data_IF_520679546387
#
_entry.id   IF_520679546387
#
_cell.length_a   1.000
_cell.length_b   1.000
_cell.length_c   1.000
_cell.angle_alpha   90.00
_cell.angle_beta   90.00
_cell.angle_gamma   90.00
#
_symmetry.space_group_name_H-M   'P 1'
#
loop_
_entity.id
_entity.type
_entity.pdbx_description
1 polymer ?
#
# COMPACT_ATOMS: atom_id res chain seq x y z
N UNK A 1 0.82 28.44 46.57
CA UNK A 1 1.25 27.26 46.26
C UNK A 1 0.00 26.48 46.24
N UNK A 2 -0.37 26.46 47.45
CA UNK A 2 -1.41 25.32 47.20
C UNK A 2 -2.37 24.95 46.25
N UNK A 3 -3.15 25.83 46.00
CA UNK A 3 -3.49 26.31 44.68
C UNK A 3 -3.90 25.57 43.47
N UNK A 4 -2.07 25.67 42.63
CA UNK A 4 -1.50 25.48 41.58
C UNK A 4 -1.21 24.14 41.66
N UNK A 5 -1.26 23.47 43.13
CA UNK A 5 -0.72 21.97 43.19
C UNK A 5 -2.03 21.24 43.09
N UNK A 6 -3.31 21.65 43.18
CA UNK A 6 -4.45 21.09 43.65
C UNK A 6 -4.69 21.42 41.45
N UNK A 7 -4.28 22.38 40.97
CA UNK A 7 -5.05 22.49 39.40
C UNK A 7 -4.15 21.11 38.84
N UNK A 8 -2.67 21.33 38.58
CA UNK A 8 -1.86 20.08 38.05
C UNK A 8 -2.41 19.09 38.55
N UNK A 9 -3.37 18.51 39.44
CA UNK A 9 -3.57 17.24 39.52
C UNK A 9 -4.76 17.26 38.95
N UNK A 10 -5.61 18.06 38.97
CA UNK A 10 -6.89 18.19 38.16
C UNK A 10 -6.93 17.84 36.74
N UNK A 11 -5.75 18.51 36.21
CA UNK A 11 -5.25 18.26 35.33
C UNK A 11 -5.08 17.06 34.44
N UNK A 12 -4.06 16.17 35.16
CA UNK A 12 -3.46 14.67 34.91
C UNK A 12 -4.67 13.87 35.20
N UNK A 13 -5.40 14.45 36.05
CA UNK A 13 -6.89 12.99 36.32
C UNK A 13 -7.57 13.30 34.84
N UNK A 14 -7.71 14.13 34.82
CA UNK A 14 -8.66 14.55 33.02
C UNK A 14 -8.41 14.22 31.93
N UNK A 15 -6.89 14.31 31.79
CA UNK A 15 -6.18 13.73 31.11
C UNK A 15 -6.42 11.81 30.91
N UNK A 16 -5.88 11.61 32.28
CA UNK A 16 -6.10 9.96 32.39
C UNK A 16 -7.18 9.69 32.21
N UNK A 17 -8.20 10.02 32.59
CA UNK A 17 -9.63 10.13 31.89
C UNK A 17 -10.08 10.14 30.56
N UNK A 18 -9.72 11.00 29.81
CA UNK A 18 -9.73 11.21 28.81
C UNK A 18 -8.83 10.13 27.88
N UNK A 19 -7.96 9.96 27.99
CA UNK A 19 -6.84 8.89 27.95
C UNK A 19 -7.37 7.53 28.02
N UNK A 20 -8.36 7.22 28.98
CA UNK A 20 -8.77 5.59 29.71
C UNK A 20 -9.90 5.75 28.95
N UNK A 21 -10.80 6.69 28.49
CA UNK A 21 -11.76 6.38 27.70
C UNK A 21 -11.96 6.56 26.40
N UNK A 22 -10.83 6.77 25.73
CA UNK A 22 -10.01 6.33 24.69
C UNK A 22 -9.38 5.15 24.56
N UNK A 23 -9.13 4.43 25.69
CA UNK A 23 -8.08 3.15 25.75
C UNK A 23 -9.22 2.07 26.05
N UNK A 24 -10.50 2.06 25.90
CA UNK A 24 -11.41 0.88 26.30
C UNK A 24 -12.69 1.09 25.66
N UNK A 25 -13.15 2.08 24.22
CA UNK A 25 -13.98 1.94 23.53
C UNK A 25 -13.88 1.94 22.15
N UNK A 26 -12.34 1.23 21.37
CA UNK A 26 -12.49 0.86 20.01
C UNK A 26 -12.07 -0.85 19.98
N UNK A 27 -13.55 -1.58 20.67
CA UNK A 27 -14.16 -2.34 19.50
C UNK A 27 -14.28 -1.63 18.35
N UNK A 28 -13.12 -0.87 17.94
CA UNK A 28 -14.04 -0.62 15.95
C UNK A 28 -14.19 -1.89 15.40
N UNK A 29 -16.10 -1.71 15.16
CA UNK A 29 -15.81 -3.03 14.40
C UNK A 29 -15.44 -2.70 12.80
N UNK A 30 -14.04 -3.28 12.59
CA UNK A 30 -13.41 -3.41 11.70
C UNK A 30 -13.91 -4.50 10.85
N UNK A 31 -14.63 -3.71 9.90
CA UNK A 31 -15.43 -5.10 8.86
C UNK A 31 -14.68 -4.81 7.20
N UNK A 32 -13.98 -5.27 7.12
CA UNK A 32 -12.89 -5.69 5.68
C UNK A 32 -14.17 -5.65 4.47
N UNK A 33 -14.28 -4.85 3.84
CA UNK A 33 -15.18 -4.55 2.52
C UNK A 33 -14.46 -4.65 0.84
N UNK A 34 -13.17 -4.66 1.32
CA UNK A 34 -12.44 -4.92 -0.12
C UNK A 34 -11.21 -6.12 0.13
N UNK A 35 -11.04 -6.14 -1.08
CA UNK A 35 -9.98 -7.89 -0.98
C UNK A 35 -9.17 -7.21 -2.01
N UNK A 36 -8.03 -7.04 -1.66
CA UNK A 36 -6.76 -6.94 -3.20
C UNK A 36 -6.01 -8.19 -3.18
N UNK A 37 -6.26 -9.56 -4.01
CA UNK A 37 -5.68 -10.41 -4.41
C UNK A 37 -4.51 -10.76 -5.42
N UNK A 38 -3.13 -10.82 -4.73
CA UNK A 38 -1.92 -10.85 -5.14
C UNK A 38 -1.29 -12.30 -5.39
N UNK A 39 -0.87 -12.29 -6.35
CA UNK A 39 -0.40 -13.89 -6.63
C UNK A 39 -0.32 -14.34 -8.10
N UNK A 40 0.15 -15.86 -8.65
CA UNK A 40 0.42 -16.07 -9.81
C UNK A 40 -1.07 -16.15 -10.62
N UNK A 41 -1.26 -15.60 -11.77
CA UNK A 41 -2.38 -14.88 -12.72
C UNK A 41 -2.77 -13.94 -12.75
N UNK A 42 -2.59 -13.08 -11.80
CA UNK A 42 -3.38 -11.69 -11.34
C UNK A 42 -2.93 -10.77 -12.00
N UNK A 43 -3.37 -9.85 -12.73
CA UNK A 43 -3.46 -9.22 -13.36
C UNK A 43 -2.50 -7.97 -12.51
N UNK A 44 -1.05 -7.14 -12.77
CA UNK A 44 -0.06 -6.29 -11.90
C UNK A 44 -0.55 -5.87 -11.41
N UNK A 45 -0.29 -5.52 -10.06
CA UNK A 45 -0.79 -4.63 -8.61
C UNK A 45 -1.90 -5.22 -7.96
N UNK A 46 -2.18 -6.73 -8.70
CA UNK A 46 -3.34 -7.60 -8.15
C UNK A 46 -5.04 -7.14 -8.42
N UNK A 47 -5.91 -7.81 -8.18
CA UNK A 47 -7.21 -7.85 -8.46
C UNK A 47 -7.49 -7.69 -7.22
N UNK A 48 -8.91 -5.85 -7.28
CA UNK A 48 -9.69 -5.98 -6.01
C UNK A 48 -11.39 -6.50 -6.54
N UNK A 49 -11.22 -7.37 -5.14
CA UNK A 49 -12.65 -8.20 -5.16
C UNK A 49 -12.87 -7.42 -3.85
N UNK A 50 -14.82 -7.55 -4.38
CA UNK A 50 -15.77 -7.01 -3.00
C UNK A 50 -16.18 -8.43 -2.12
N UNK A 51 -16.44 -8.50 -1.02
CA UNK A 51 -16.93 -9.36 -0.35
C UNK A 51 -18.51 -9.81 -1.15
N UNK A 52 -19.04 -11.16 -1.30
CA UNK A 52 -20.24 -11.39 -1.64
C UNK A 52 -20.77 -11.48 -2.93
N UNK A 53 -19.41 -10.31 -3.94
CA UNK A 53 -19.42 -10.39 -5.22
C UNK A 53 -18.76 -11.76 -6.02
N UNK A 54 -19.58 -12.00 -7.13
CA UNK A 54 -18.68 -13.18 -7.96
C UNK A 54 -18.01 -12.39 -8.94
N UNK A 55 -16.55 -12.14 -9.12
CA UNK A 55 -16.10 -12.08 -10.63
C UNK A 55 -15.49 -12.54 -11.26
N UNK A 56 -15.83 -12.54 -12.73
CA UNK A 56 -15.25 -13.26 -13.59
C UNK A 56 -13.73 -13.22 -13.57
N UNK A 57 -13.02 -14.21 -14.16
CA UNK A 57 -11.88 -14.49 -14.45
C UNK A 57 -10.69 -13.26 -13.87
N UNK A 58 -10.72 -13.71 -12.29
CA UNK A 58 -9.99 -13.22 -11.50
C UNK A 58 -8.53 -14.25 -11.19
N UNK A 59 -7.40 -13.44 -11.47
CA UNK A 59 -5.80 -13.97 -11.48
C UNK A 59 -5.79 -15.62 -12.40
N UNK A 60 -6.52 -15.37 -13.45
CA UNK A 60 -6.57 -16.30 -14.75
C UNK A 60 -7.17 -17.69 -14.52
N UNK A 61 -8.11 -17.30 -13.32
CA UNK A 61 -9.17 -18.35 -12.91
C UNK A 61 -10.43 -17.94 -13.61
N UNK A 62 -11.57 -18.95 -13.87
CA UNK A 62 -12.73 -18.69 -14.29
C UNK A 62 -13.57 -17.76 -13.50
N UNK A 63 -13.65 -18.05 -12.33
CA UNK A 63 -14.09 -17.02 -11.53
C UNK A 63 -13.55 -17.07 -9.84
N UNK A 64 -13.74 -15.64 -9.08
CA UNK A 64 -13.58 -15.68 -7.90
C UNK A 64 -14.50 -15.69 -6.89
N UNK A 65 -14.64 -15.53 -5.49
CA UNK A 65 -15.39 -15.68 -4.53
C UNK A 65 -15.16 -15.23 -3.11
N UNK A 66 -15.34 -13.47 -2.60
CA UNK A 66 -15.49 -13.40 -1.29
C UNK A 66 -16.30 -14.20 -0.55
N UNK A 67 -16.56 -14.71 0.51
CA UNK A 67 -17.40 -14.62 1.15
C UNK A 67 -17.24 -14.38 2.74
N UNK A 68 -17.78 -13.99 3.22
CA UNK A 68 -18.13 -13.83 5.07
C UNK A 68 -18.03 -14.83 5.61
N UNK A 69 -16.99 -15.48 6.29
CA UNK A 69 -17.39 -16.96 7.27
C UNK A 69 -17.69 -16.73 8.66
N UNK A 70 -17.25 -15.88 9.39
CA UNK A 70 -17.43 -15.32 10.73
C UNK A 70 -17.09 -14.03 10.63
N UNK A 71 -18.21 -12.90 11.17
CA UNK A 71 -17.93 -11.67 11.21
C UNK A 71 -17.76 -11.32 12.67
N UNK A 72 -17.79 -12.21 13.99
CA UNK A 72 -17.08 -11.66 14.92
C UNK A 72 -15.37 -12.02 15.16
N UNK A 73 -15.16 -13.46 14.10
CA UNK A 73 -13.86 -13.78 14.32
C UNK A 73 -12.99 -13.23 13.20
N UNK A 74 -13.70 -12.06 11.76
CA UNK A 74 -12.66 -11.28 11.02
C UNK A 74 -12.62 -12.72 10.00
N UNK A 75 -13.18 -13.72 9.60
CA UNK A 75 -13.35 -14.80 9.08
C UNK A 75 -13.89 -14.79 7.84
N UNK A 76 -12.88 -15.05 6.36
CA UNK A 76 -13.39 -14.31 5.51
C UNK A 76 -12.68 -16.33 4.35
N UNK A 77 -13.72 -16.56 3.62
CA UNK A 77 -13.36 -17.41 2.84
C UNK A 77 -13.30 -16.87 1.13
N UNK A 78 -11.63 -16.87 0.17
CA UNK A 78 -11.90 -16.87 -0.93
C UNK A 78 -12.26 -18.57 -1.60
N UNK A 79 -12.88 -18.34 -2.87
CA UNK A 79 -13.03 -19.63 -3.56
C UNK A 79 -13.05 -19.33 -4.67
N UNK A 80 -12.19 -20.40 -5.57
CA UNK A 80 -11.91 -19.60 -7.09
C UNK A 80 -12.33 -20.75 -7.80
N UNK A 81 -12.88 -20.32 -8.84
CA UNK A 81 -14.12 -21.36 -9.61
C UNK A 81 -13.34 -21.46 -11.44
N UNK A 82 -13.99 -22.64 -11.75
CA UNK A 82 -13.41 -22.90 -12.74
C UNK A 82 -15.08 -22.54 -13.85
N UNK A 83 -15.76 -21.62 -13.45
CA UNK A 83 -16.89 -21.52 -13.76
C UNK A 83 -17.28 -19.50 -13.40
N UNK A 84 -17.73 -18.94 -14.62
CA UNK A 84 -17.88 -17.16 -14.27
C UNK A 84 -19.48 -17.11 -13.46
N UNK A 85 -19.75 -17.93 -12.59
CA UNK A 85 -21.25 -18.07 -12.01
C UNK A 85 -20.79 -18.43 -10.74
N UNK A 86 -19.69 -18.46 -10.10
CA UNK A 86 -19.30 -18.61 -8.97
C UNK A 86 -19.72 -19.75 -8.13
N UNK A 87 -19.97 -21.28 -9.19
CA UNK A 87 -20.90 -21.90 -8.17
C UNK A 87 -20.42 -23.63 -8.40
N UNK A 88 -19.19 -23.61 -8.94
CA UNK A 88 -18.16 -24.79 -8.90
C UNK A 88 -17.03 -24.28 -8.52
N UNK A 89 -16.43 -24.78 -7.03
CA UNK A 89 -15.36 -23.97 -6.21
C UNK A 89 -14.61 -24.97 -6.78
N UNK A 90 -13.39 -24.62 -7.16
CA UNK A 90 -12.16 -25.50 -7.57
C UNK A 90 -11.06 -25.28 -6.25
N UNK A 91 -11.11 -24.72 -5.81
CA UNK A 91 -10.20 -23.91 -4.30
C UNK A 91 -10.79 -22.93 -3.74
N UNK A 92 -10.74 -23.35 -2.28
CA UNK A 92 -11.38 -22.50 -0.92
C UNK A 92 -10.46 -22.41 -0.25
N UNK A 93 -10.26 -21.55 0.38
CA UNK A 93 -9.24 -21.18 1.30
C UNK A 93 -9.84 -20.16 2.57
N UNK A 94 -10.10 -20.57 3.35
CA UNK A 94 -10.43 -19.43 4.52
C UNK A 94 -8.88 -18.89 5.61
N UNK A 95 -9.37 -17.78 5.47
CA UNK A 95 -8.09 -17.21 6.36
C UNK A 95 -8.64 -15.88 7.30
N UNK A 96 -7.94 -15.07 7.94
CA UNK A 96 -8.23 -13.86 8.91
C UNK A 96 -7.65 -12.85 8.43
N UNK A 97 -8.61 -11.71 8.69
CA UNK A 97 -8.12 -10.28 8.46
C UNK A 97 -7.34 -9.93 9.69
N UNK A 98 -6.21 -9.96 10.29
CA UNK A 98 -6.15 -9.54 11.59
C UNK A 98 -5.85 -7.88 11.49
N UNK A 99 -5.68 -7.35 10.60
CA UNK A 99 -5.56 -5.65 10.88
C UNK A 99 -5.27 -4.89 8.74
N UNK A 100 -5.63 -4.03 8.66
CA UNK A 100 -6.04 -3.67 7.67
C UNK A 100 -4.77 -3.25 7.24
N UNK A 101 -4.83 -3.08 5.42
CA UNK A 101 -3.14 -3.14 4.51
C UNK A 101 -2.05 -4.35 5.32
N UNK A 102 -2.59 -5.29 5.78
CA UNK A 102 -1.55 -6.39 6.00
C UNK A 102 -1.75 -7.51 5.26
N UNK A 103 -0.93 -8.21 4.53
CA UNK A 103 -1.02 -9.65 3.39
C UNK A 103 -0.61 -10.40 4.26
N UNK A 104 -1.73 -11.15 4.16
CA UNK A 104 -1.73 -12.57 4.16
C UNK A 104 -1.76 -13.66 3.07
N UNK A 105 -0.88 -14.86 3.25
CA UNK A 105 -0.51 -15.21 2.43
C UNK A 105 -1.48 -16.81 2.24
N UNK A 106 -2.08 -16.94 1.57
CA UNK A 106 -3.34 -17.85 1.24
C UNK A 106 -2.95 -19.39 0.62
N UNK A 107 -1.05 -19.73 0.67
CA UNK A 107 -0.81 -20.59 -0.18
C UNK A 107 -0.74 -20.48 -1.88
N UNK A 108 -0.23 -21.87 -2.39
CA UNK A 108 -0.14 -21.57 -3.66
C UNK A 108 0.22 -20.62 -4.62
N UNK A 109 0.83 -19.61 -3.72
CA UNK A 109 1.74 -18.42 -4.24
C UNK A 109 0.96 -16.97 -4.32
N UNK A 110 -0.54 -17.28 -3.77
CA UNK A 110 -1.46 -15.96 -3.49
C UNK A 110 -1.50 -15.51 -1.93
N UNK A 111 -1.65 -14.19 -2.23
CA UNK A 111 -1.92 -13.36 -0.39
C UNK A 111 -2.82 -12.60 -1.16
N UNK A 112 -3.75 -12.07 -0.18
CA UNK A 112 -4.70 -10.97 0.07
C UNK A 112 -4.47 -10.02 1.38
N UNK A 113 -4.47 -8.85 0.63
CA UNK A 113 -4.89 -7.97 1.95
C UNK A 113 -6.26 -7.18 2.05
N UNK A 114 -6.10 -6.83 3.18
CA UNK A 114 -8.28 -6.57 3.63
C UNK A 114 -8.06 -4.73 3.79
N UNK A 115 -9.34 -4.55 3.55
CA UNK A 115 -9.15 -2.89 3.43
C UNK A 115 -10.93 -2.73 3.78
N UNK A 116 -10.67 -2.36 4.83
CA UNK A 116 -12.27 -1.68 5.54
C UNK A 116 -12.72 -0.38 4.65
N UNK A 117 -12.28 0.32 4.20
CA UNK A 117 -12.83 1.01 3.40
C UNK A 117 -12.50 1.31 1.89
N UNK A 118 -13.03 1.84 1.14
CA UNK A 118 -12.80 1.79 -0.26
C UNK A 118 -10.97 1.93 -0.34
N UNK A 119 -10.85 0.82 -1.19
CA UNK A 119 -9.12 1.21 -1.95
C UNK A 119 -8.91 1.92 -2.68
N UNK A 120 -7.82 3.17 -1.73
CA UNK A 120 -7.33 4.01 -2.60
C UNK A 120 -6.13 3.57 -2.97
N UNK A 121 -6.05 3.40 -4.36
CA UNK A 121 -4.96 3.46 -5.42
C UNK A 121 -3.65 4.06 -4.90
N UNK A 122 -2.78 3.51 -4.15
CA UNK A 122 -1.52 5.29 -3.70
C UNK A 122 -0.89 5.49 -4.73
N UNK A 123 -1.01 6.57 -4.88
CA UNK A 123 -0.31 7.27 -5.73
C UNK A 123 1.25 7.57 -5.73
N UNK A 124 1.95 6.45 -6.41
CA UNK A 124 3.36 6.57 -6.24
C UNK A 124 3.73 7.74 -7.01
N UNK A 125 4.72 8.61 -6.35
CA UNK A 125 5.58 9.84 -7.20
C UNK A 125 6.87 9.41 -6.60
N UNK A 126 7.69 8.85 -5.74
CA UNK A 126 8.90 8.15 -5.53
C UNK A 126 9.26 7.06 -5.45
N UNK A 127 10.59 6.79 -6.36
CA UNK A 127 10.89 5.95 -6.50
C UNK A 127 12.45 5.76 -6.24
N UNK A 128 12.57 4.85 -4.89
CA UNK A 128 13.95 5.14 -5.20
C UNK A 128 14.58 4.13 -5.76
N UNK A 129 15.58 3.50 -6.69
CA UNK A 129 16.36 3.00 -7.49
C UNK A 129 17.50 2.56 -7.17
N UNK A 130 18.00 0.87 -6.90
CA UNK A 130 19.07 0.67 -6.72
C UNK A 130 19.70 -0.61 -7.10
N UNK A 131 20.91 -0.59 -7.63
CA UNK A 131 21.61 -1.69 -8.89
C UNK A 131 22.82 -1.34 -9.25
N UNK A 132 23.20 -1.54 -10.66
CA UNK A 132 24.45 -1.09 -10.82
C UNK A 132 24.12 0.05 -11.36
N UNK A 133 25.60 0.92 -10.80
CA UNK A 133 25.96 2.35 -10.91
C UNK A 133 25.05 3.15 -10.07
N UNK A 134 24.46 3.06 -9.15
CA UNK A 134 23.71 3.95 -7.85
C UNK A 134 24.87 3.68 -6.99
N UNK A 135 24.33 4.68 -5.88
CA UNK A 135 24.59 4.11 -4.41
C UNK A 135 24.48 3.45 -3.63
N UNK A 136 25.23 3.09 -2.68
CA UNK A 136 24.86 2.31 -1.63
C UNK A 136 23.03 2.33 -1.09
N UNK A 137 22.90 3.47 -1.02
CA UNK A 137 21.36 3.90 -0.66
C UNK A 137 20.40 4.15 -1.95
N UNK A 138 20.74 3.95 -3.24
CA UNK A 138 19.89 3.64 -4.65
C UNK A 138 19.80 5.38 -5.05
N UNK A 139 19.19 5.76 -5.34
CA UNK A 139 19.20 7.23 -6.25
C UNK A 139 17.22 7.37 -6.75
N UNK A 140 17.23 8.60 -6.32
CA UNK A 140 15.72 8.51 -6.48
C UNK A 140 14.82 9.62 -7.40
N UNK A 141 13.95 8.83 -8.23
CA UNK A 141 13.25 10.13 -8.56
C UNK A 141 11.56 10.83 -8.26
N UNK A 142 11.37 11.33 -8.20
CA UNK A 142 10.21 12.08 -7.24
C UNK A 142 9.21 12.10 -8.33
N UNK A 143 9.16 12.54 -9.64
CA UNK A 143 8.31 12.23 -10.68
C UNK A 143 7.82 11.70 -11.47
N UNK A 144 6.82 11.34 -11.95
CA UNK A 144 6.48 10.27 -12.51
C UNK A 144 6.78 11.17 -14.38
N UNK A 145 6.63 10.34 -15.29
CA UNK A 145 7.04 11.03 -16.50
C UNK A 145 8.44 11.96 -16.41
N UNK A 146 9.24 12.45 -15.61
CA UNK A 146 10.54 13.37 -15.94
C UNK A 146 11.64 12.27 -15.96
N UNK A 147 12.42 12.47 -16.89
CA UNK A 147 14.31 12.44 -17.60
C UNK A 147 14.57 12.32 -16.23
N UNK A 148 15.14 11.85 -15.47
CA UNK A 148 16.72 11.55 -14.63
C UNK A 148 17.96 11.16 -14.84
N UNK A 149 18.67 11.74 -14.55
CA UNK A 149 19.98 10.71 -14.05
C UNK A 149 19.95 9.71 -13.13
N UNK A 150 19.90 8.67 -13.37
CA UNK A 150 19.37 7.60 -12.64
C UNK A 150 20.75 6.16 -12.53
N UNK A 151 21.54 6.28 -11.99
CA UNK A 151 22.67 5.17 -11.64
C UNK A 151 23.36 5.04 -13.19
N UNK A 152 23.54 6.35 -12.92
CA UNK A 152 24.68 6.47 -14.31
C UNK A 152 24.01 6.83 -15.76
N UNK A 153 22.77 6.34 -15.84
CA UNK A 153 22.14 6.23 -17.31
C UNK A 153 20.67 7.18 -16.95
N UNK A 154 20.30 7.69 -18.40
CA UNK A 154 18.85 8.56 -18.68
C UNK A 154 17.96 7.36 -18.26
N UNK A 155 17.06 7.85 -17.09
CA UNK A 155 15.96 6.89 -17.12
C UNK A 155 15.22 7.84 -16.40
N UNK A 156 13.45 7.30 -16.65
CA UNK A 156 12.33 7.81 -16.76
C UNK A 156 11.45 6.83 -16.27
N UNK A 157 10.59 7.06 -14.94
CA UNK A 157 9.34 6.32 -14.59
C UNK A 157 8.10 6.73 -15.22
N UNK A 158 7.59 5.83 -15.66
CA UNK A 158 6.22 6.08 -16.55
C UNK A 158 5.49 5.26 -15.66
N UNK A 159 4.19 5.78 -15.31
CA UNK A 159 2.58 5.07 -14.88
C UNK A 159 2.25 4.29 -16.53
N UNK A 160 1.50 2.84 -16.26
CA UNK A 160 0.62 2.80 -17.74
C UNK A 160 -0.65 2.55 -17.10
N UNK A 161 -1.18 3.43 -18.04
CA UNK A 161 -2.64 3.82 -18.10
C UNK A 161 -3.13 2.45 -18.05
N UNK A 162 -2.91 1.66 -18.77
CA UNK A 162 -3.94 0.42 -19.71
C UNK A 162 -3.77 -0.70 -18.63
N UNK A 163 -3.18 -0.73 -17.79
CA UNK A 163 -3.58 -2.12 -17.18
C UNK A 163 -3.69 -1.34 -15.58
N UNK A 164 -4.64 -2.37 -14.66
CA UNK A 164 -4.47 -2.33 -13.20
C UNK A 164 -3.68 -2.26 -12.79
N UNK A 165 -4.06 -0.81 -11.50
CA UNK A 165 -3.32 -0.37 -10.96
C UNK A 165 -1.71 -0.80 -10.40
N UNK A 166 -1.05 0.48 -10.12
CA UNK A 166 0.21 0.53 -9.65
C UNK A 166 1.05 -0.17 -10.79
N UNK A 167 1.40 -0.02 -11.85
CA UNK A 167 1.91 -0.71 -12.83
C UNK A 167 2.71 0.63 -13.73
N UNK A 168 4.27 0.35 -13.41
CA UNK A 168 5.07 1.50 -14.36
C UNK A 168 6.07 0.77 -14.86
N UNK A 169 6.95 1.82 -15.82
CA UNK A 169 7.63 1.14 -16.90
C UNK A 169 9.06 2.10 -16.45
N UNK A 170 10.10 1.05 -16.28
CA UNK A 170 11.41 2.02 -15.58
C UNK A 170 12.34 2.17 -17.53
N UNK A 171 12.02 2.95 -17.81
CA UNK A 171 12.48 3.47 -19.13
C UNK A 171 14.21 3.91 -19.27
N UNK A 172 14.82 3.17 -19.89
CA UNK A 172 16.11 3.41 -20.17
C UNK A 172 16.09 4.47 -21.10
N UNK A 173 17.25 5.45 -21.19
CA UNK A 173 17.45 6.23 -22.49
C UNK A 173 18.73 6.02 -23.18
N UNK A 174 19.26 6.38 -24.45
CA UNK A 174 20.96 6.57 -24.45
C UNK A 174 21.35 8.19 -24.56
N UNK A 175 20.22 8.78 -24.03
CA UNK A 175 20.66 10.63 -24.17
C UNK A 175 19.11 11.24 -23.48
N UNK A 176 19.37 12.67 -23.04
CA UNK A 176 18.17 13.07 -22.35
C UNK A 176 18.77 14.59 -22.73
N UNK A 177 17.48 15.03 -23.91
CA UNK A 177 17.34 16.37 -24.42
C UNK A 177 17.44 17.47 -23.39
N UNK A 178 16.29 17.07 -22.41
CA UNK A 178 16.13 17.52 -21.21
C UNK A 178 15.11 17.15 -20.25
N UNK A 179 15.07 17.43 -18.97
CA UNK A 179 14.73 17.00 -18.50
C UNK A 179 12.74 15.94 -18.23
N UNK A 180 12.02 16.70 -19.06
CA UNK A 180 11.26 16.03 -19.72
C UNK A 180 11.23 15.33 -21.11
N UNK A 181 12.30 15.27 -21.97
CA UNK A 181 12.57 14.90 -23.21
C UNK A 181 13.32 13.86 -22.88
N UNK A 182 13.95 12.56 -22.23
CA UNK A 182 14.49 11.48 -22.65
C UNK A 182 14.75 11.22 -24.62
N UNK A 183 15.51 11.17 -25.52
CA UNK A 183 15.77 11.00 -26.85
C UNK A 183 14.99 9.44 -27.34
N UNK A 184 16.23 8.42 -26.94
CA UNK A 184 15.70 6.84 -27.99
C UNK A 184 15.73 6.16 -26.94
N UNK A 185 14.50 5.72 -26.51
CA UNK A 185 14.02 4.74 -25.76
C UNK A 185 15.19 3.60 -25.77
N UNK A 186 16.35 2.99 -25.02
CA UNK A 186 16.91 2.01 -25.29
C UNK A 186 16.50 0.66 -24.51
N UNK A 187 15.49 0.70 -23.80
CA UNK A 187 15.69 -0.38 -22.90
C UNK A 187 13.91 -0.48 -22.08
N UNK A 188 13.24 -0.61 -21.99
CA UNK A 188 11.66 -0.76 -20.61
C UNK A 188 11.66 -1.78 -20.14
N UNK A 189 11.50 -1.93 -18.90
CA UNK A 189 10.99 -2.88 -18.18
C UNK A 189 10.17 -2.62 -17.49
N UNK A 190 8.72 -3.05 -17.36
CA UNK A 190 7.59 -3.14 -16.41
C UNK A 190 7.79 -3.44 -15.51
N UNK A 191 7.11 -2.69 -14.03
CA UNK A 191 7.15 -2.90 -12.81
C UNK A 191 6.03 -2.49 -12.27
N UNK A 192 5.70 -3.11 -10.98
CA UNK A 192 4.66 -2.71 -9.99
C UNK A 192 5.48 -2.29 -9.23
N UNK A 193 4.23 -1.72 -8.39
CA UNK A 193 4.97 -0.49 -7.04
C UNK A 193 3.63 -1.44 -6.04
N UNK A 194 4.66 -1.90 -5.11
CA UNK A 194 4.21 -2.84 -4.28
C UNK A 194 3.61 -2.13 -2.48
N UNK A 195 2.34 -2.28 -2.08
CA UNK A 195 2.28 -1.27 -0.79
C UNK A 195 3.62 -1.52 0.67
N UNK A 196 3.23 -0.78 1.12
CA UNK A 196 4.27 -0.05 2.01
C UNK A 196 5.81 -0.17 1.98
N UNK A 197 6.51 0.36 1.00
CA UNK A 197 7.42 0.39 0.39
C UNK A 197 8.42 -0.72 0.20
N UNK A 198 7.37 -1.82 -0.23
CA UNK A 198 7.99 -3.14 -0.37
C UNK A 198 9.20 -2.96 -1.87
N UNK A 199 10.14 -3.89 -1.96
CA UNK A 199 11.65 -3.73 -2.74
C UNK A 199 10.77 -4.70 -3.60
N UNK A 200 10.58 -4.19 -5.24
CA UNK A 200 10.45 -4.69 -6.18
C UNK A 200 12.00 -5.19 -7.52
N UNK A 201 12.11 -6.01 -7.86
CA UNK A 201 12.81 -6.19 -8.52
C UNK A 201 12.42 -6.26 -9.98
N UNK A 202 13.79 -5.47 -10.77
CA UNK A 202 13.23 -5.17 -12.23
C UNK A 202 14.90 -5.29 -13.21
N UNK A 203 14.81 -6.67 -13.48
CA UNK A 203 16.51 -6.82 -14.07
C UNK A 203 17.28 -6.74 -13.40
N UNK A 204 18.42 -5.86 -13.37
CA UNK A 204 19.56 -5.55 -12.81
C UNK A 204 18.97 -4.90 -11.46
N UNK A 205 17.76 -4.37 -11.30
CA UNK A 205 17.90 -2.78 -10.71
C UNK A 205 17.21 -3.36 -9.31
N UNK A 206 16.61 -2.58 -8.20
CA UNK A 206 15.48 -2.90 -7.22
C UNK A 206 14.52 -1.53 -6.82
N UNK A 207 13.58 -1.35 -7.30
CA UNK A 207 12.79 -0.13 -7.37
C UNK A 207 12.14 -0.34 -5.95
N UNK A 208 12.11 0.63 -5.09
CA UNK A 208 11.20 1.38 -3.45
C UNK A 208 10.23 1.95 -4.09
N UNK A 209 8.78 2.12 -3.69
CA UNK A 209 7.86 3.05 -4.60
C UNK A 209 7.26 3.83 -3.14
N UNK A 210 7.36 4.73 -2.84
CA UNK A 210 6.63 6.15 -2.11
C UNK A 210 5.29 6.18 -2.29
N UNK A 211 4.49 6.53 -1.51
CA UNK A 211 3.24 7.27 -2.07
C UNK A 211 3.53 8.40 -1.33
N UNK A 212 2.67 9.70 -1.81
CA UNK A 212 3.10 11.16 -1.62
C UNK A 212 2.32 11.24 -0.27
N UNK A 213 1.36 9.71 0.39
CA UNK A 213 0.51 10.41 1.79
C UNK A 213 1.65 10.27 2.73
N UNK A 214 3.05 9.30 3.15
CA UNK A 214 3.58 8.82 3.78
C UNK A 214 4.04 9.98 5.34
N UNK A 215 4.20 11.60 4.86
CA UNK A 215 4.90 12.44 5.57
C UNK A 215 3.56 13.24 6.67
N UNK A 216 2.62 13.04 6.53
CA UNK A 216 1.93 13.60 7.62
C UNK A 216 1.94 13.29 8.96
N UNK A 217 2.22 12.00 9.26
CA UNK A 217 1.68 11.58 10.96
C UNK A 217 2.93 12.02 12.00
N UNK A 218 4.19 12.75 11.37
CA UNK A 218 5.79 13.55 12.18
C UNK A 218 5.05 14.56 12.51
N UNK A 219 4.48 15.87 11.38
CA UNK A 219 4.48 16.67 11.95
C UNK A 219 3.47 17.21 13.33
N UNK A 220 2.27 16.67 13.28
CA UNK A 220 1.26 16.91 14.32
C UNK A 220 1.78 16.84 15.99
N UNK A 221 2.08 15.47 15.95
CA UNK A 221 2.84 15.02 17.28
C UNK A 221 3.56 16.24 17.56
N UNK A 222 4.73 16.95 17.02
CA UNK A 222 5.42 17.70 17.43
C UNK A 222 5.03 19.22 17.59
N UNK A 223 4.31 19.62 16.56
CA UNK A 223 3.33 20.94 16.65
C UNK A 223 2.25 20.72 18.12
N UNK A 224 2.14 20.00 18.58
CA UNK A 224 1.12 19.38 19.79
C UNK A 224 2.44 19.43 21.64
N UNK A 225 3.65 18.66 21.22
CA UNK A 225 4.37 18.66 22.06
C UNK A 225 4.99 20.27 22.09
N UNK A 226 5.18 21.10 21.38
CA UNK A 226 5.87 22.50 21.13
C UNK A 226 4.69 23.56 22.25
N UNK A 227 3.68 23.25 21.77
CA UNK A 227 2.62 24.05 22.39
C UNK A 227 2.23 24.01 23.85
N UNK A 228 2.80 22.32 24.10
CA UNK A 228 2.31 22.27 25.60
C UNK A 228 3.18 22.81 26.71
N UNK A 229 4.87 22.87 25.94
CA UNK A 229 5.59 23.26 26.90
C UNK A 229 5.64 24.76 26.82
N UNK A 230 4.99 25.43 25.62
CA UNK A 230 4.77 26.60 25.94
C UNK A 230 3.84 27.19 26.61
N UNK A 231 2.71 26.42 26.91
CA UNK A 231 1.65 26.55 28.56
C UNK A 231 1.91 26.49 29.54
N UNK A 232 3.27 25.56 29.73
CA UNK A 232 3.72 25.27 30.52
C UNK A 232 4.99 26.32 31.44
N UNK A 233 5.64 27.09 30.52
CA UNK A 233 6.14 28.67 31.08
C UNK A 233 5.15 29.61 31.35
#
# INVERSE_FOLDING_TARGET
MKLLLSLLVLVNILILNVLAQHGDHHHSDVHFTQFLIQGNGCSAGGELLHVNECFSNVCGVSGALFSEVDYVHMEYLLSLTNDTSCKNTNLSTVFECSDENVAVSLGNGYSVTCYDDEYVVPKYTKFQISGPGCSNDGETISNVDECSTICGSNNKVVEKTETSFNTFSLNSYSDATTTKTCSTLKNSQDFICLPDSQKVSVGNYSIICESSSSLVSASIFVTVLILSIVLLI
#
